data_IF_132138319656
#
_entry.id   IF_132138319656
#
_cell.length_a   1.000
_cell.length_b   1.000
_cell.length_c   1.000
_cell.angle_alpha   90.00
_cell.angle_beta   90.00
_cell.angle_gamma   90.00
#
_symmetry.space_group_name_H-M   'P 1'
#
loop_
_entity.id
_entity.type
_entity.pdbx_description
1 polymer ?
#
# COMPACT_ATOMS: atom_id res chain seq x y z
N UNK A 1 38.87 14.94 16.84
CA UNK A 1 39.36 14.43 15.59
C UNK A 1 38.60 12.36 15.65
N UNK A 2 38.05 12.58 14.73
CA UNK A 2 37.83 11.30 14.00
C UNK A 2 38.10 10.50 13.33
N UNK A 3 39.22 10.02 13.73
CA UNK A 3 40.20 9.05 12.54
C UNK A 3 38.79 8.47 11.59
N UNK A 4 38.58 8.28 10.36
CA UNK A 4 37.88 7.32 9.74
C UNK A 4 38.75 6.29 8.96
N UNK A 5 38.30 5.45 9.54
CA UNK A 5 39.16 4.13 9.53
C UNK A 5 39.17 4.14 7.56
N UNK A 6 40.07 3.45 7.03
CA UNK A 6 39.62 3.33 5.71
C UNK A 6 38.70 2.10 6.00
N UNK A 7 37.43 2.22 4.91
CA UNK A 7 36.91 1.46 4.19
C UNK A 7 37.45 -0.15 3.90
N UNK A 8 37.32 -1.32 4.81
CA UNK A 8 38.49 -2.61 4.69
C UNK A 8 37.50 -3.15 3.49
N UNK A 9 38.06 -3.51 2.72
CA UNK A 9 38.05 -4.70 1.55
C UNK A 9 37.22 -6.05 1.55
N UNK A 10 37.52 -6.27 2.31
CA UNK A 10 36.80 -7.40 2.94
C UNK A 10 35.02 -7.16 3.36
N UNK A 11 34.97 -5.80 4.34
CA UNK A 11 33.66 -5.56 4.34
C UNK A 11 32.89 -5.07 2.95
N UNK A 12 33.46 -4.33 1.79
CA UNK A 12 32.83 -4.05 1.01
C UNK A 12 32.16 -4.85 0.22
N UNK A 13 33.27 -6.14 0.12
CA UNK A 13 33.04 -7.61 -0.59
C UNK A 13 31.53 -8.35 -0.01
N UNK A 14 31.43 -8.29 1.42
CA UNK A 14 30.84 -8.43 2.09
C UNK A 14 29.25 -7.74 1.96
N UNK A 15 28.97 -6.41 1.99
CA UNK A 15 28.29 -5.86 1.53
C UNK A 15 27.92 -6.05 0.04
N UNK A 16 28.32 -5.76 -1.38
CA UNK A 16 28.49 -6.76 -2.16
C UNK A 16 27.66 -8.34 -2.10
N UNK A 17 28.48 -8.75 -1.89
CA UNK A 17 27.70 -10.29 -1.67
C UNK A 17 26.12 -10.67 -0.88
N UNK A 18 25.69 -9.63 0.01
CA UNK A 18 24.35 -9.79 0.79
C UNK A 18 23.74 -8.64 -0.29
N UNK A 19 24.51 -7.50 -0.66
CA UNK A 19 23.44 -7.19 -2.07
C UNK A 19 22.87 -8.14 -3.22
N UNK A 20 23.87 -8.87 -3.70
CA UNK A 20 23.62 -9.75 -4.62
C UNK A 20 23.12 -10.95 -4.42
N UNK A 21 22.79 -11.74 -2.88
CA UNK A 21 22.08 -12.92 -3.02
C UNK A 21 21.09 -12.44 -2.28
N UNK A 22 20.53 -11.24 -2.00
CA UNK A 22 19.31 -10.86 -0.58
C UNK A 22 18.58 -10.02 -1.38
N UNK A 23 19.62 -8.73 -2.59
CA UNK A 23 18.57 -8.59 -3.88
C UNK A 23 18.12 -8.37 -4.39
N UNK A 24 19.78 -8.59 -5.80
CA UNK A 24 19.66 -9.16 -7.05
C UNK A 24 18.93 -10.10 -7.23
N UNK A 25 19.21 -11.28 -6.70
CA UNK A 25 19.04 -12.64 -6.88
C UNK A 25 17.38 -12.86 -6.69
N UNK A 26 17.09 -12.51 -5.49
CA UNK A 26 15.61 -12.42 -5.67
C UNK A 26 14.66 -11.13 -6.76
N UNK A 27 15.30 -10.40 -7.02
CA UNK A 27 14.40 -9.50 -8.21
C UNK A 27 14.43 -10.46 -9.19
N UNK A 28 15.46 -10.60 -9.79
CA UNK A 28 15.95 -11.64 -10.84
C UNK A 28 14.90 -12.84 -10.58
N UNK A 29 14.76 -13.17 -9.86
CA UNK A 29 13.72 -14.75 -9.99
C UNK A 29 12.74 -13.90 -9.91
N UNK A 30 12.03 -13.40 -9.13
CA UNK A 30 10.52 -12.47 -9.06
C UNK A 30 10.57 -12.14 -10.75
N UNK A 31 11.47 -10.91 -11.46
CA UNK A 31 10.87 -10.87 -12.49
C UNK A 31 11.23 -12.02 -13.48
N UNK A 32 11.54 -12.67 -13.33
CA UNK A 32 11.81 -13.79 -13.94
C UNK A 32 10.27 -15.18 -14.15
N UNK A 33 9.60 -15.01 -12.43
CA UNK A 33 8.73 -15.71 -12.84
C UNK A 33 7.44 -14.96 -13.34
N UNK A 34 7.27 -13.17 -13.16
CA UNK A 34 6.59 -12.63 -13.69
C UNK A 34 6.30 -12.46 -15.13
N UNK A 35 7.65 -12.54 -15.64
CA UNK A 35 7.52 -12.57 -17.01
C UNK A 35 7.35 -13.59 -17.95
N UNK A 36 7.71 -14.45 -17.13
CA UNK A 36 7.02 -16.24 -17.63
C UNK A 36 5.55 -16.73 -17.10
N UNK A 37 5.07 -16.21 -16.23
CA UNK A 37 3.73 -16.67 -15.92
C UNK A 37 3.34 -15.01 -16.71
N UNK A 38 3.18 -14.17 -17.28
CA UNK A 38 2.77 -13.09 -18.43
C UNK A 38 2.72 -13.83 -19.43
N UNK A 39 4.20 -14.70 -19.64
CA UNK A 39 3.88 -15.26 -21.02
C UNK A 39 3.12 -16.37 -21.46
N UNK A 40 2.77 -17.10 -20.52
CA UNK A 40 2.33 -18.50 -20.45
C UNK A 40 0.84 -17.86 -20.35
N UNK A 41 0.24 -18.91 -21.55
CA UNK A 41 -1.72 -19.02 -21.12
C UNK A 41 -2.29 -19.93 -20.27
N UNK A 42 -1.34 -20.21 -19.29
CA UNK A 42 -2.20 -20.94 -18.01
C UNK A 42 -2.87 -20.05 -17.28
N UNK A 43 -4.66 -21.06 -17.71
CA UNK A 43 -5.67 -20.06 -17.43
C UNK A 43 -5.67 -20.28 -15.66
N UNK A 44 -5.26 -19.11 -14.67
CA UNK A 44 -5.36 -19.15 -13.13
C UNK A 44 -5.49 -18.05 -12.36
N UNK A 45 -5.77 -18.17 -11.85
CA UNK A 45 -5.79 -16.47 -10.49
C UNK A 45 -4.34 -15.99 -10.75
N UNK A 46 -3.20 -16.61 -10.95
CA UNK A 46 -2.27 -15.94 -10.90
C UNK A 46 -1.82 -15.28 -12.02
N UNK A 47 -2.39 -15.93 -13.04
CA UNK A 47 -1.44 -15.39 -14.06
C UNK A 47 -1.89 -13.98 -14.56
N UNK A 48 -3.31 -13.88 -14.70
CA UNK A 48 -4.00 -12.83 -14.37
C UNK A 48 -3.40 -11.55 -13.30
N UNK A 49 -3.34 -12.11 -12.15
CA UNK A 49 -2.35 -11.17 -11.48
C UNK A 49 -1.45 -10.86 -11.71
N UNK A 50 -0.31 -11.64 -12.20
CA UNK A 50 1.21 -11.50 -12.84
C UNK A 50 1.04 -10.42 -14.48
N UNK A 51 0.15 -10.43 -14.84
CA UNK A 51 -0.49 -9.72 -16.14
C UNK A 51 -1.02 -8.20 -15.69
N UNK A 52 -1.85 -8.26 -15.44
CA UNK A 52 -2.51 -7.00 -14.70
C UNK A 52 -1.60 -6.16 -13.45
N UNK A 53 -0.98 -6.94 -12.72
CA UNK A 53 -0.43 -6.24 -11.95
C UNK A 53 0.85 -6.53 -11.08
N UNK A 54 1.73 -6.67 -12.05
CA UNK A 54 3.13 -7.61 -12.22
C UNK A 54 4.00 -6.58 -10.92
N UNK A 55 3.76 -5.30 -10.80
CA UNK A 55 4.48 -4.87 -9.74
C UNK A 55 4.60 -5.40 -8.33
N UNK A 56 3.06 -5.86 -7.67
CA UNK A 56 2.55 -6.35 -6.32
C UNK A 56 2.82 -7.46 -6.36
N UNK A 57 2.45 -8.48 -7.78
CA UNK A 57 3.30 -9.69 -7.86
C UNK A 57 4.48 -10.04 -7.70
N UNK A 58 4.83 -9.17 -8.28
CA UNK A 58 6.62 -9.26 -7.98
C UNK A 58 7.03 -8.45 -7.05
N UNK A 59 6.63 -8.11 -5.87
CA UNK A 59 6.79 -7.75 -4.35
C UNK A 59 6.77 -9.08 -3.48
N UNK A 60 5.86 -9.97 -3.93
CA UNK A 60 5.10 -10.71 -2.79
C UNK A 60 6.15 -12.19 -3.50
N UNK A 61 6.44 -12.39 -5.04
CA UNK A 61 7.52 -13.16 -5.43
C UNK A 61 9.21 -12.80 -4.78
N UNK A 62 9.43 -11.53 -4.85
CA UNK A 62 10.50 -11.02 -4.12
C UNK A 62 10.52 -11.56 -2.82
N UNK A 63 9.53 -10.90 -1.92
CA UNK A 63 9.96 -11.46 -0.52
C UNK A 63 9.89 -13.30 -0.32
N UNK A 64 9.17 -14.04 -0.85
CA UNK A 64 9.38 -15.15 -1.16
C UNK A 64 10.56 -15.87 -1.06
N UNK A 65 10.76 -15.26 -2.76
CA UNK A 65 12.18 -16.14 -2.68
C UNK A 65 13.40 -15.53 -1.94
N UNK A 66 13.18 -13.97 -1.33
CA UNK A 66 14.49 -13.12 -0.29
C UNK A 66 14.11 -14.24 1.28
N UNK A 67 13.17 -14.91 1.14
CA UNK A 67 12.26 -15.44 2.27
C UNK A 67 13.25 -17.17 2.56
N UNK A 68 12.63 -17.43 1.30
CA UNK A 68 13.70 -18.64 1.17
C UNK A 68 15.28 -18.75 0.70
N UNK A 69 15.66 -17.73 0.58
CA UNK A 69 17.38 -17.73 0.48
C UNK A 69 17.82 -17.37 1.70
N UNK A 70 17.33 -16.59 2.80
CA UNK A 70 18.05 -16.42 4.09
C UNK A 70 17.22 -17.81 4.60
N UNK A 71 16.68 -18.28 4.98
CA UNK A 71 16.92 -19.90 5.30
C UNK A 71 17.71 -20.57 5.05
N UNK A 72 17.91 -20.75 4.00
CA UNK A 72 18.84 -21.52 2.96
C UNK A 72 20.39 -20.45 2.92
N UNK A 73 20.30 -19.56 3.82
CA UNK A 73 21.67 -18.49 3.83
C UNK A 73 23.13 -19.20 3.89
N UNK A 74 23.23 -19.99 4.75
CA UNK A 74 24.33 -20.76 5.09
C UNK A 74 24.58 -21.76 4.17
N UNK A 75 23.71 -21.94 3.17
CA UNK A 75 24.75 -23.37 1.95
C UNK A 75 24.34 -22.19 0.13
N UNK A 76 24.39 -20.85 0.37
CA UNK A 76 24.33 -20.26 -0.03
C UNK A 76 26.02 -20.04 -1.31
N UNK A 77 26.58 -20.83 -1.99
CA UNK A 77 27.84 -20.16 -2.60
C UNK A 77 28.46 -18.86 -2.41
N UNK A 78 29.85 -19.65 -1.85
CA UNK A 78 30.53 -18.27 -1.30
C UNK A 78 30.12 -17.31 0.18
N UNK A 79 29.18 -18.32 0.55
CA UNK A 79 28.72 -18.14 2.12
C UNK A 79 29.78 -18.19 3.49
N UNK A 80 30.70 -19.28 3.23
CA UNK A 80 31.59 -19.71 3.98
C UNK A 80 32.56 -18.22 4.09
N UNK A 81 33.39 -17.86 2.97
CA UNK A 81 34.37 -17.16 2.87
C UNK A 81 34.01 -15.86 3.55
N UNK A 82 32.89 -15.08 3.51
CA UNK A 82 32.22 -14.06 3.55
C UNK A 82 31.18 -14.44 4.66
N UNK A 83 31.23 -15.05 5.63
CA UNK A 83 30.81 -15.60 7.58
C UNK A 83 29.58 -15.20 7.35
N UNK A 84 28.81 -15.56 6.40
CA UNK A 84 26.97 -15.50 6.65
C UNK A 84 26.92 -16.72 6.88
N UNK A 85 26.78 -16.74 7.97
CA UNK A 85 26.05 -18.23 8.62
C UNK A 85 27.13 -18.54 10.03
N UNK A 86 28.32 -17.98 10.05
CA UNK A 86 29.35 -18.48 11.05
C UNK A 86 30.82 -17.95 10.45
N UNK A 87 31.19 -18.29 11.27
CA UNK A 87 32.53 -17.66 11.26
C UNK A 87 33.57 -19.00 10.29
N UNK A 88 34.59 -18.10 9.33
CA UNK A 88 35.51 -18.81 8.53
C UNK A 88 35.87 -20.15 9.45
N UNK A 89 36.11 -21.08 9.28
CA UNK A 89 36.33 -22.76 10.32
C UNK A 89 35.70 -22.77 11.10
N UNK A 90 34.16 -22.62 11.16
CA UNK A 90 33.55 -22.78 12.10
C UNK A 90 32.82 -24.43 11.97
N UNK A 91 32.90 -25.29 12.77
CA UNK A 91 32.26 -27.04 11.94
C UNK A 91 30.50 -26.47 12.37
N UNK A 92 30.84 -27.21 11.25
CA UNK A 92 28.74 -26.96 10.73
C UNK A 92 28.14 -27.88 12.47
N UNK A 93 28.83 -28.86 12.80
CA UNK A 93 28.17 -29.40 14.09
C UNK A 93 27.88 -27.98 15.20
N UNK A 94 29.09 -26.65 15.73
CA UNK A 94 29.02 -26.04 16.72
C UNK A 94 28.22 -24.79 16.09
N UNK A 95 27.31 -25.02 14.68
CA UNK A 95 26.69 -23.25 14.38
C UNK A 95 25.55 -23.53 14.94
N UNK A 96 24.97 -23.83 15.68
CA UNK A 96 23.66 -23.52 16.65
C UNK A 96 24.26 -23.09 17.77
N UNK A 97 25.11 -23.47 18.46
CA UNK A 97 25.71 -23.25 19.77
C UNK A 97 26.82 -21.90 19.87
N UNK A 98 27.16 -21.42 18.41
CA UNK A 98 27.82 -20.47 17.98
C UNK A 98 27.26 -19.00 17.94
N UNK A 99 25.82 -19.50 17.56
CA UNK A 99 24.65 -18.46 17.25
C UNK A 99 23.70 -18.04 18.73
N UNK A 100 23.87 -19.44 19.14
CA UNK A 100 23.27 -19.00 21.15
C UNK A 100 23.85 -18.31 21.88
N UNK A 101 25.34 -18.79 21.65
CA UNK A 101 26.55 -18.39 22.31
C UNK A 101 26.65 -16.47 22.03
N UNK A 102 26.58 -15.92 21.04
CA UNK A 102 26.38 -15.02 20.34
C UNK A 102 25.07 -13.94 21.08
N UNK A 103 24.34 -14.84 20.93
CA UNK A 103 22.57 -13.99 21.97
C UNK A 103 22.85 -14.38 23.18
N UNK A 104 23.34 -15.13 23.86
CA UNK A 104 23.70 -15.24 25.19
C UNK A 104 24.53 -13.85 25.61
N UNK A 105 25.73 -13.61 25.02
CA UNK A 105 26.61 -12.72 25.01
C UNK A 105 25.53 -11.58 25.10
N UNK A 106 25.26 -11.04 23.88
CA UNK A 106 24.64 -9.85 23.70
C UNK A 106 23.29 -9.21 24.62
N UNK A 107 22.57 -10.63 25.03
CA UNK A 107 21.77 -10.95 26.31
C UNK A 107 22.42 -10.14 27.88
N UNK A 108 23.33 -10.67 28.22
CA UNK A 108 24.50 -10.74 29.32
C UNK A 108 24.73 -9.39 29.27
N UNK A 109 25.53 -9.08 28.18
CA UNK A 109 26.08 -7.77 28.04
C UNK A 109 25.38 -6.60 28.27
N UNK A 110 23.83 -6.79 27.89
CA UNK A 110 22.62 -5.40 28.07
C UNK A 110 22.25 -5.46 29.11
N UNK A 111 22.05 -6.81 29.96
CA UNK A 111 21.57 -7.14 31.58
C UNK A 111 22.49 -6.37 32.02
N UNK A 112 23.73 -6.58 32.03
CA UNK A 112 24.89 -6.03 32.98
C UNK A 112 24.90 -4.48 32.65
N UNK A 113 25.21 -3.94 31.35
CA UNK A 113 25.07 -3.24 31.30
C UNK A 113 24.13 -1.69 31.94
N UNK A 114 22.86 -2.36 32.03
CA UNK A 114 21.52 -2.06 32.85
C UNK A 114 21.44 -1.98 34.42
N UNK A 115 22.12 -2.77 34.89
CA UNK A 115 22.02 -3.68 36.33
C UNK A 115 23.01 -3.96 36.61
N UNK A 116 24.31 -3.47 36.43
CA UNK A 116 25.60 -3.39 36.94
C UNK A 116 25.60 -3.38 38.31
N UNK A 117 25.25 -2.35 39.16
CA UNK A 117 25.33 -1.97 40.77
C UNK A 117 24.51 -2.79 41.57
N UNK A 118 23.29 -3.49 40.93
CA UNK A 118 22.23 -4.07 41.11
C UNK A 118 22.60 -5.47 41.41
N UNK A 119 23.96 -6.16 40.22
CA UNK A 119 24.24 -7.48 39.66
C UNK A 119 25.07 -7.45 41.41
N UNK A 120 26.40 -6.49 41.23
CA UNK A 120 27.18 -6.51 42.04
C UNK A 120 26.40 -6.54 44.15
N UNK A 121 25.63 -5.85 44.06
CA UNK A 121 24.99 -5.66 45.18
C UNK A 121 24.01 -6.74 45.52
N UNK A 122 23.49 -7.74 45.15
CA UNK A 122 23.11 -8.95 45.01
C UNK A 122 23.87 -10.35 45.35
N UNK A 123 24.53 -10.41 43.99
CA UNK A 123 25.84 -11.23 44.01
C UNK A 123 27.14 -11.35 44.75
N UNK A 124 27.23 -10.43 45.44
CA UNK A 124 28.68 -9.92 45.81
C UNK A 124 29.76 -9.70 44.71
N UNK A 125 30.44 -9.09 45.06
CA UNK A 125 32.08 -8.49 44.06
C UNK A 125 32.53 -9.58 43.83
N UNK A 126 32.47 -10.93 44.16
CA UNK A 126 33.06 -12.46 43.53
C UNK A 126 32.66 -13.05 42.47
N UNK A 127 31.46 -13.13 43.22
CA UNK A 127 30.17 -13.65 41.51
C UNK A 127 30.29 -12.91 40.61
N UNK A 128 30.16 -11.82 40.94
CA UNK A 128 29.46 -10.85 39.45
C UNK A 128 30.92 -10.62 39.18
N UNK A 129 32.35 -10.55 39.54
CA UNK A 129 33.55 -10.59 38.79
C UNK A 129 33.69 -11.92 38.01
N UNK A 130 33.34 -13.14 38.50
CA UNK A 130 33.14 -13.91 37.62
C UNK A 130 32.02 -14.26 36.75
N UNK A 131 31.21 -13.46 36.54
CA UNK A 131 30.48 -13.40 35.87
C UNK A 131 30.59 -12.88 34.63
N UNK A 132 31.13 -11.41 34.63
CA UNK A 132 31.76 -10.56 34.20
C UNK A 132 33.12 -11.40 33.40
N UNK A 133 33.95 -11.95 33.58
CA UNK A 133 34.79 -12.34 33.32
C UNK A 133 34.76 -13.78 32.42
N UNK A 134 33.41 -14.76 32.79
CA UNK A 134 33.20 -15.46 31.67
C UNK A 134 32.22 -14.87 30.45
N UNK A 135 31.74 -13.73 30.22
CA UNK A 135 31.46 -13.68 29.18
C UNK A 135 32.09 -12.39 28.37
N UNK A 136 32.98 -12.14 29.39
CA UNK A 136 33.76 -11.62 28.63
C UNK A 136 35.02 -12.33 27.84
N UNK A 137 35.33 -13.41 28.52
CA UNK A 137 35.99 -14.82 27.79
C UNK A 137 35.21 -15.34 26.40
N UNK A 138 34.10 -15.18 26.79
CA UNK A 138 33.15 -16.38 25.36
C UNK A 138 33.05 -15.46 24.37
N UNK A 139 32.86 -14.12 24.59
CA UNK A 139 32.74 -12.84 23.59
C UNK A 139 34.14 -12.36 22.94
N UNK A 140 35.16 -12.98 23.63
CA UNK A 140 36.92 -12.87 23.26
C UNK A 140 36.87 -14.68 22.50
N UNK A 141 36.36 -15.46 22.62
CA UNK A 141 36.44 -17.03 21.76
C UNK A 141 35.43 -16.69 20.62
N UNK A 142 34.35 -16.19 20.70
CA UNK A 142 33.41 -15.93 19.47
C UNK A 142 34.03 -14.96 18.76
N UNK A 143 35.27 -13.91 19.11
CA UNK A 143 36.14 -13.20 18.00
C UNK A 143 37.09 -13.50 17.12
N UNK A 144 37.53 -14.44 17.90
CA UNK A 144 39.11 -15.05 18.29
C UNK A 144 39.49 -15.40 16.98
N UNK A 145 40.64 -15.15 15.99
CA UNK A 145 40.61 -16.21 14.87
C UNK A 145 42.50 -16.57 15.10
N UNK A 146 42.59 -17.81 14.38
CA UNK A 146 41.61 -18.77 14.03
C UNK A 146 40.50 -19.26 14.91
N UNK A 147 39.43 -20.07 15.10
CA UNK A 147 38.22 -20.46 15.87
C UNK A 147 38.68 -21.68 16.53
N UNK A 148 38.82 -21.77 17.74
CA UNK A 148 39.19 -22.42 18.61
C UNK A 148 38.14 -23.20 19.23
N UNK A 149 37.19 -24.00 18.27
CA UNK A 149 36.30 -24.95 19.10
C UNK A 149 36.23 -25.53 20.48
N UNK A 150 37.04 -26.50 21.10
CA UNK A 150 37.59 -26.79 22.23
C UNK A 150 37.25 -25.82 23.43
N UNK A 151 38.09 -24.50 22.78
CA UNK A 151 37.90 -23.73 23.93
C UNK A 151 37.14 -22.49 23.87
N UNK A 152 35.99 -22.72 22.57
CA UNK A 152 34.84 -22.23 22.78
C UNK A 152 33.34 -23.08 23.29
N UNK A 153 34.03 -24.38 22.73
CA UNK A 153 32.85 -25.33 23.65
C UNK A 153 32.59 -24.80 25.25
N UNK A 154 33.77 -24.85 26.07
CA UNK A 154 34.29 -24.78 27.25
C UNK A 154 34.06 -23.26 28.05
N UNK A 155 33.92 -22.44 26.86
CA UNK A 155 33.45 -20.59 27.42
C UNK A 155 32.23 -20.84 27.38
N UNK A 156 31.68 -21.68 26.12
CA UNK A 156 30.37 -21.57 26.62
C UNK A 156 29.37 -22.04 27.14
N UNK A 157 29.97 -23.06 27.70
CA UNK A 157 29.47 -24.32 28.90
C UNK A 157 29.39 -23.39 30.13
N UNK A 158 30.27 -22.74 30.29
CA UNK A 158 30.79 -22.03 31.65
C UNK A 158 29.92 -20.47 31.65
N UNK A 159 30.08 -20.08 30.65
CA UNK A 159 29.29 -18.56 30.87
C UNK A 159 27.42 -18.63 30.92
N UNK A 160 27.36 -19.81 29.94
CA UNK A 160 25.86 -20.37 29.66
C UNK A 160 25.03 -21.15 31.55
N UNK A 161 26.04 -21.61 31.95
CA UNK A 161 26.05 -21.52 33.53
C UNK A 161 25.57 -20.43 34.22
N UNK A 162 26.39 -19.77 34.58
CA UNK A 162 26.62 -18.59 35.28
C UNK A 162 25.27 -17.70 34.71
N UNK A 163 25.48 -17.16 33.61
CA UNK A 163 24.22 -16.44 32.61
C UNK A 163 22.79 -17.01 33.38
N UNK A 164 22.83 -18.01 33.38
CA UNK A 164 21.30 -18.37 33.65
C UNK A 164 20.98 -18.74 34.96
N UNK A 165 22.09 -19.05 35.65
CA UNK A 165 21.97 -19.12 37.16
C UNK A 165 21.96 -17.35 37.42
N UNK A 166 22.38 -16.85 37.49
CA UNK A 166 23.08 -15.46 38.11
C UNK A 166 21.71 -14.56 37.38
N UNK A 167 22.11 -14.61 36.38
CA UNK A 167 21.17 -13.50 35.74
C UNK A 167 19.72 -13.32 35.53
N UNK A 168 19.30 -14.73 35.59
CA UNK A 168 17.43 -15.20 35.62
C UNK A 168 16.94 -14.38 36.71
N UNK A 169 17.31 -13.56 37.51
CA UNK A 169 16.09 -12.69 38.14
C UNK A 169 16.28 -11.33 37.23
N UNK A 170 17.16 -10.65 36.42
CA UNK A 170 17.37 -9.53 35.33
C UNK A 170 16.67 -10.03 33.85
N UNK A 171 16.59 -10.99 33.73
CA UNK A 171 16.32 -11.66 32.78
C UNK A 171 14.27 -11.55 32.38
N UNK A 172 14.13 -10.46 31.48
CA UNK A 172 12.46 -10.35 31.00
C UNK A 172 11.85 -12.01 30.40
N UNK A 173 11.12 -11.67 31.60
CA UNK A 173 10.23 -13.23 31.26
C UNK A 173 9.71 -13.83 29.77
N UNK A 174 9.93 -14.47 29.13
CA UNK A 174 8.94 -14.98 27.39
C UNK A 174 8.11 -14.49 27.52
N UNK A 175 7.26 -14.59 28.43
CA UNK A 175 6.04 -13.88 28.28
C UNK A 175 5.69 -12.01 28.45
N UNK A 176 6.28 -11.54 28.90
CA UNK A 176 6.62 -10.00 28.83
C UNK A 176 7.46 -9.78 27.27
N UNK A 177 8.43 -10.60 26.84
CA UNK A 177 9.25 -9.86 25.34
C UNK A 177 8.35 -10.43 24.22
N UNK A 178 7.66 -11.53 24.43
CA UNK A 178 6.14 -11.60 23.43
C UNK A 178 5.10 -10.47 23.58
N UNK A 179 4.88 -10.41 24.52
CA UNK A 179 3.90 -9.16 25.15
C UNK A 179 4.41 -8.00 24.78
N UNK A 180 5.48 -7.26 24.83
CA UNK A 180 6.15 -6.32 24.21
C UNK A 180 6.21 -6.30 22.74
N UNK A 181 6.54 -7.19 22.30
CA UNK A 181 7.04 -7.57 20.27
C UNK A 181 5.18 -7.52 20.31
N UNK A 182 4.70 -7.96 20.41
CA UNK A 182 2.74 -7.73 20.25
C UNK A 182 2.52 -6.30 20.12
N UNK A 183 2.26 -5.83 21.54
CA UNK A 183 2.08 -4.54 21.86
C UNK A 183 3.06 -3.11 20.40
N UNK A 184 4.26 -3.46 19.98
CA UNK A 184 5.02 -3.08 19.04
C UNK A 184 4.24 -3.21 18.12
N UNK A 185 3.95 -4.32 17.11
CA UNK A 185 2.98 -4.68 16.16
C UNK A 185 1.58 -4.21 16.48
N UNK A 186 1.21 -4.36 17.14
CA UNK A 186 0.04 -3.73 17.02
C UNK A 186 -0.16 -1.81 17.02
N UNK A 187 0.73 -1.61 17.78
CA UNK A 187 1.14 -0.45 17.08
C UNK A 187 1.15 0.47 15.88
N UNK A 188 2.48 -0.35 15.50
CA UNK A 188 2.67 -0.03 14.13
C UNK A 188 1.67 -0.49 13.25
N UNK A 189 0.83 -1.42 13.36
CA UNK A 189 -0.11 -1.94 12.27
C UNK A 189 -1.50 -0.66 12.80
N UNK A 190 -1.58 -0.19 13.81
CA UNK A 190 -2.58 0.85 14.27
C UNK A 190 -2.32 2.61 13.89
N UNK A 191 -0.40 2.36 13.71
CA UNK A 191 -0.14 3.80 12.84
C UNK A 191 -0.38 3.58 11.77
N UNK A 192 -0.25 2.76 11.14
CA UNK A 192 -0.48 2.28 9.82
C UNK A 192 -1.72 2.59 9.21
N UNK A 193 -2.63 1.93 9.81
CA UNK A 193 -4.09 2.10 9.83
C UNK A 193 -4.35 3.11 10.13
N UNK A 194 -4.30 4.39 10.69
CA UNK A 194 -4.66 5.63 10.86
C UNK A 194 -4.26 6.46 10.04
N UNK A 195 -2.53 6.42 9.59
CA UNK A 195 -2.06 7.19 8.51
C UNK A 195 -2.06 6.98 6.84
N UNK A 196 -1.82 5.79 6.61
CA UNK A 196 -1.28 5.61 5.36
C UNK A 196 -3.26 4.74 4.85
N UNK A 197 -3.56 3.85 5.42
CA UNK A 197 -4.70 3.20 4.36
C UNK A 197 -5.57 2.65 5.25
N UNK A 198 -6.75 2.88 4.66
CA UNK A 198 -8.67 2.92 5.45
C UNK A 198 -9.02 1.23 4.54
N UNK A 199 -9.58 0.41 5.43
CA UNK A 199 -10.45 -0.21 4.48
C UNK A 199 -11.75 0.15 4.39
N UNK A 200 -12.44 -0.21 3.14
CA UNK A 200 -14.10 0.42 3.03
C UNK A 200 -14.28 -0.58 2.56
N UNK A 201 -16.29 -0.96 2.65
CA UNK A 201 -17.02 -2.01 1.84
C UNK A 201 -17.53 -1.14 1.01
N UNK A 202 -18.49 -1.63 0.31
CA UNK A 202 -19.37 -1.05 -1.05
C UNK A 202 -20.12 -1.43 -0.81
N UNK A 203 -21.76 -0.51 -0.14
CA UNK A 203 -22.68 -0.74 0.71
C UNK A 203 -23.76 -0.67 -0.70
N UNK A 204 -23.43 0.01 -1.99
CA UNK A 204 -24.22 0.81 -2.87
C UNK A 204 -23.96 0.45 -4.39
N UNK A 205 -24.68 0.40 -5.46
CA UNK A 205 -24.82 0.13 -7.04
C UNK A 205 -24.29 1.58 -7.80
N UNK A 206 -23.58 2.22 -6.93
CA UNK A 206 -23.70 3.75 -7.33
C UNK A 206 -22.58 3.96 -8.42
N UNK A 207 -21.56 3.19 -8.10
CA UNK A 207 -20.10 3.01 -9.03
C UNK A 207 -20.24 2.18 -9.94
N UNK A 208 -21.04 1.04 -9.88
CA UNK A 208 -21.07 -0.04 -11.23
C UNK A 208 -20.73 0.64 -12.54
N UNK A 209 -20.42 -0.33 -13.56
CA UNK A 209 -20.04 -1.39 -13.11
C UNK A 209 -18.41 -1.54 -12.15
N UNK A 210 -17.97 -0.69 -12.40
CA UNK A 210 -16.20 -0.34 -11.74
C UNK A 210 -15.65 -0.89 -10.39
N UNK A 211 -16.61 -1.07 -9.45
CA UNK A 211 -17.38 -1.12 -8.27
C UNK A 211 -18.09 -2.24 -8.18
N UNK A 212 -18.26 -2.94 -7.49
CA UNK A 212 -19.58 -3.54 -6.39
C UNK A 212 -20.12 -3.81 -5.47
N UNK A 213 -21.26 -4.08 -5.05
CA UNK A 213 -21.78 -4.10 -4.06
C UNK A 213 -21.43 -5.88 -3.18
N UNK A 214 -21.00 -5.30 -2.25
CA UNK A 214 -20.29 -5.96 -1.34
C UNK A 214 -18.28 -6.10 -1.82
N UNK A 215 -17.97 -5.79 -2.67
CA UNK A 215 -16.16 -4.98 -2.98
C UNK A 215 -15.73 -4.30 -1.46
N UNK A 216 -14.34 -5.18 -1.12
CA UNK A 216 -13.78 -4.15 0.09
C UNK A 216 -12.84 -3.30 -0.52
N UNK A 217 -12.51 -2.48 -0.20
CA UNK A 217 -11.41 -1.31 -1.06
C UNK A 217 -10.78 -1.26 -0.12
N UNK A 218 -9.34 -1.07 -0.40
CA UNK A 218 -8.03 -0.26 0.14
C UNK A 218 -8.78 1.07 -0.20
N UNK A 219 -8.45 2.47 0.68
CA UNK A 219 -8.25 3.77 0.33
C UNK A 219 -7.10 4.26 0.72
N UNK A 220 -6.46 5.03 0.45
CA UNK A 220 -5.09 5.60 0.82
C UNK A 220 -5.46 6.95 0.99
N UNK A 221 -5.07 7.28 2.61
CA UNK A 221 -5.52 8.65 2.78
C UNK A 221 -4.06 9.47 3.03
N UNK A 222 -2.94 9.16 2.04
CA UNK A 222 -1.79 9.67 1.86
C UNK A 222 -1.79 10.67 0.34
N UNK A 223 -3.22 10.24 -0.36
CA UNK A 223 -2.99 10.33 -1.42
C UNK A 223 -3.22 12.29 -1.89
N UNK A 224 -3.98 12.63 -0.94
CA UNK A 224 -4.26 14.06 -0.75
C UNK A 224 -3.77 14.47 0.47
N UNK A 225 -2.40 13.99 0.69
CA UNK A 225 -2.12 14.58 2.35
C UNK A 225 -2.47 14.04 3.65
N UNK A 226 -1.61 13.20 4.19
CA UNK A 226 -2.06 12.48 5.70
C UNK A 226 -2.86 13.82 6.56
N UNK A 227 -4.20 13.30 6.76
CA UNK A 227 -4.62 13.92 8.46
C UNK A 227 -4.29 13.68 9.98
N UNK A 228 -3.84 14.40 10.30
CA UNK A 228 -3.20 14.17 11.80
C UNK A 228 -4.31 14.01 12.61
N UNK A 229 -4.17 12.83 13.25
CA UNK A 229 -5.68 12.49 13.94
C UNK A 229 -6.43 13.45 15.16
N UNK A 230 -5.24 14.21 15.66
CA UNK A 230 -5.26 14.73 16.87
C UNK A 230 -5.48 16.49 16.17
N UNK A 231 -5.06 16.80 15.18
CA UNK A 231 -5.11 18.50 15.00
C UNK A 231 -6.41 18.73 13.94
N UNK A 232 -6.88 17.74 13.06
CA UNK A 232 -8.08 17.57 12.05
C UNK A 232 -7.35 18.56 10.76
N UNK A 233 -6.42 18.38 10.90
CA UNK A 233 -4.95 19.56 9.66
C UNK A 233 -4.59 18.28 9.21
N UNK A 234 -4.35 18.67 7.25
CA UNK A 234 -3.66 17.46 6.47
C UNK A 234 -2.37 18.52 6.70
N UNK A 235 -1.36 17.42 6.90
CA UNK A 235 -0.05 17.59 5.86
C UNK A 235 0.48 17.26 4.70
N UNK A 236 0.67 18.62 4.18
CA UNK A 236 0.95 18.51 2.84
C UNK A 236 -0.60 18.71 1.70
N UNK A 237 -1.17 19.93 2.05
CA UNK A 237 -2.11 20.63 1.50
C UNK A 237 -1.91 20.65 0.08
N UNK A 238 -0.85 20.15 -0.53
CA UNK A 238 -0.84 20.55 -1.96
C UNK A 238 -0.79 19.10 -3.34
N UNK A 239 -1.68 18.30 -2.78
CA UNK A 239 -2.17 17.15 -3.61
C UNK A 239 -3.32 17.53 -3.89
N UNK A 240 -4.32 18.52 -4.57
CA UNK A 240 -5.52 18.25 -4.70
C UNK A 240 -6.06 16.83 -5.64
N UNK A 241 -6.93 16.44 -5.73
CA UNK A 241 -7.78 15.11 -6.08
C UNK A 241 -7.98 15.65 -7.55
N UNK A 242 -7.64 14.90 -8.67
CA UNK A 242 -7.37 14.98 -9.93
C UNK A 242 -8.46 14.57 -10.56
N UNK A 243 -9.27 15.09 -12.07
CA UNK A 243 -10.12 14.59 -12.87
C UNK A 243 -9.99 13.17 -13.14
N UNK A 244 -10.67 12.22 -12.72
CA UNK A 244 -11.02 11.16 -12.89
C UNK A 244 -10.69 9.87 -11.43
N UNK A 245 -9.75 10.61 -10.41
CA UNK A 245 -9.64 9.79 -9.04
C UNK A 245 -11.04 9.65 -8.47
N UNK A 246 -11.25 8.19 -7.98
CA UNK A 246 -12.28 7.59 -7.20
C UNK A 246 -11.76 7.89 -6.25
N UNK A 247 -12.87 8.70 -4.99
CA UNK A 247 -12.75 9.50 -4.37
C UNK A 247 -13.82 8.77 -3.04
N UNK A 248 -13.24 7.95 -1.84
CA UNK A 248 -14.05 8.36 -0.43
C UNK A 248 -14.36 9.65 0.17
N UNK A 249 -15.21 9.73 0.30
CA UNK A 249 -15.58 11.08 1.32
C UNK A 249 -16.84 11.13 2.44
N UNK A 250 -16.71 11.72 3.55
CA UNK A 250 -18.16 11.81 4.29
C UNK A 250 -18.83 13.31 3.46
N UNK A 251 -19.92 12.83 3.66
CA UNK A 251 -21.30 13.25 2.98
C UNK A 251 -21.08 14.54 3.60
N UNK A 252 -21.35 16.13 2.35
CA UNK A 252 -21.16 17.08 2.46
C UNK A 252 -22.63 17.55 3.49
N UNK A 253 -23.59 17.37 3.00
CA UNK A 253 -25.69 17.94 3.42
C UNK A 253 -25.44 17.56 4.47
N UNK A 254 -25.77 18.73 5.74
CA UNK A 254 -26.02 17.94 7.15
C UNK A 254 -27.57 17.98 7.38
N UNK A 255 -28.53 17.98 6.26
CA UNK A 255 -30.12 18.00 6.40
C UNK A 255 -30.77 17.02 5.92
N UNK A 256 -29.75 15.53 5.95
CA UNK A 256 -30.41 14.15 5.03
C UNK A 256 -30.49 13.57 6.69
N UNK A 257 -29.52 13.44 7.53
CA UNK A 257 -29.54 12.88 8.89
C UNK A 257 -28.34 13.08 9.62
N UNK A 258 -28.24 13.24 11.00
CA UNK A 258 -27.00 13.35 11.94
C UNK A 258 -26.20 12.51 12.17
N UNK A 259 -26.06 11.27 11.11
CA UNK A 259 -25.31 10.46 10.78
C UNK A 259 -24.12 10.71 9.80
N UNK A 260 -23.29 10.38 10.05
CA UNK A 260 -22.01 11.01 8.74
C UNK A 260 -22.01 9.52 8.06
N UNK A 261 -22.12 9.76 6.96
CA UNK A 261 -22.08 8.51 6.02
C UNK A 261 -20.99 9.09 5.29
N UNK A 262 -20.33 7.43 4.52
CA UNK A 262 -19.02 7.76 3.63
C UNK A 262 -20.13 7.20 1.93
N UNK A 263 -19.73 8.41 1.12
CA UNK A 263 -19.67 8.05 -0.36
C UNK A 263 -18.76 7.81 -0.65
N UNK A 264 -18.74 6.76 -1.74
CA UNK A 264 -17.20 6.57 -2.59
C UNK A 264 -18.43 7.41 -4.41
N UNK A 265 -17.47 8.00 -5.13
CA UNK A 265 -17.59 8.86 -6.10
C UNK A 265 -16.45 9.30 -6.76
N UNK A 266 -16.64 8.98 -8.48
CA UNK A 266 -15.53 9.84 -9.42
C UNK A 266 -15.65 11.18 -9.12
N UNK A 267 -14.04 12.27 -9.58
CA UNK A 267 -14.33 13.34 -9.48
C UNK A 267 -14.34 13.55 -11.03
N UNK A 268 -15.43 14.62 -11.45
CA UNK A 268 -15.34 14.44 -12.68
C UNK A 268 -14.84 16.41 -12.92
N UNK A 269 -14.94 17.06 -12.23
CA UNK A 269 -14.43 18.29 -12.05
C UNK A 269 -13.86 18.86 -11.04
N UNK A 270 -12.92 19.73 -11.43
CA UNK A 270 -11.99 20.12 -9.83
C UNK A 270 -12.28 22.05 -10.01
N UNK A 271 -11.56 22.83 -8.84
CA UNK A 271 -12.27 23.95 -8.34
C UNK A 271 -11.66 24.93 -9.99
N UNK A 272 -13.14 26.02 -10.48
CA UNK A 272 -12.82 26.10 -11.31
C UNK A 272 -12.98 26.05 -12.49
N UNK A 273 -13.86 24.82 -12.71
CA UNK A 273 -14.43 24.20 -13.72
C UNK A 273 -15.79 24.82 -13.81
N UNK A 274 -16.53 24.36 -14.83
CA UNK A 274 -17.68 24.65 -15.10
C UNK A 274 -18.45 23.52 -15.81
N UNK A 275 -19.65 22.71 -15.12
CA UNK A 275 -19.79 21.59 -15.27
C UNK A 275 -21.52 22.17 -15.90
N UNK A 276 -21.72 21.16 -17.17
CA UNK A 276 -23.37 20.51 -17.33
C UNK A 276 -22.80 19.11 -17.72
N UNK A 277 -24.05 18.85 -17.73
CA UNK A 277 -24.32 16.95 -17.91
C UNK A 277 -25.82 17.04 -18.54
N UNK A 278 -25.12 16.43 -19.53
CA UNK A 278 -26.40 16.16 -20.92
C UNK A 278 -26.80 14.50 -20.97
N UNK A 279 -27.61 14.00 -20.85
CA UNK A 279 -27.99 12.47 -20.41
C UNK A 279 -27.34 11.50 -19.61
N UNK A 280 -27.00 12.46 -19.04
CA UNK A 280 -25.97 11.50 -17.67
C UNK A 280 -24.29 12.18 -18.17
N UNK A 281 -23.99 12.51 -19.22
CA UNK A 281 -22.36 13.07 -19.87
C UNK A 281 -21.82 13.81 -19.46
N UNK A 282 -20.76 14.34 -18.95
CA UNK A 282 -20.39 15.43 -18.42
C UNK A 282 -19.69 16.14 -19.80
N UNK A 283 -19.84 17.62 -19.47
CA UNK A 283 -19.82 18.29 -20.34
C UNK A 283 -18.58 19.27 -19.55
N UNK A 284 -17.35 19.38 -19.37
CA UNK A 284 -16.70 20.06 -18.34
C UNK A 284 -15.71 21.97 -19.83
N UNK A 285 -16.25 22.88 -19.14
CA UNK A 285 -15.77 24.09 -19.86
C UNK A 285 -16.53 24.38 -21.35
N UNK A 286 -17.40 23.85 -21.44
CA UNK A 286 -18.29 23.48 -22.73
C UNK A 286 -17.25 21.97 -23.50
N UNK A 287 -16.72 21.48 -23.14
CA UNK A 287 -16.13 20.49 -23.68
C UNK A 287 -16.61 18.68 -23.18
N UNK A 288 -17.24 18.52 -24.13
CA UNK A 288 -17.88 16.94 -24.07
C UNK A 288 -16.90 16.13 -23.47
N UNK A 289 -16.66 15.20 -22.63
CA UNK A 289 -15.99 14.29 -22.16
C UNK A 289 -16.06 13.16 -23.26
N UNK A 290 -15.00 12.83 -23.98
CA UNK A 290 -15.04 11.50 -25.09
C UNK A 290 -15.42 10.53 -24.64
N UNK A 291 -16.26 9.63 -25.11
CA UNK A 291 -17.14 8.38 -24.95
C UNK A 291 -16.93 7.43 -26.00
N UNK A 292 -16.94 6.11 -25.96
CA UNK A 292 -16.98 5.06 -26.87
C UNK A 292 -17.90 4.21 -26.47
N UNK A 293 -18.96 4.03 -27.08
CA UNK A 293 -19.70 3.00 -26.66
C UNK A 293 -19.96 1.31 -26.75
N UNK A 294 -19.67 0.93 -25.58
CA UNK A 294 -19.15 -1.33 -25.05
C UNK A 294 -20.37 -1.43 -26.23
N UNK A 295 -21.14 -1.16 -25.41
CA UNK A 295 -22.68 -2.48 -25.68
C UNK A 295 -23.58 -2.41 -24.73
N UNK A 296 -24.43 -3.12 -24.42
CA UNK A 296 -25.89 -3.40 -23.27
C UNK A 296 -24.89 -3.93 -22.46
N UNK A 297 -25.17 -3.71 -21.36
CA UNK A 297 -24.64 -3.79 -20.16
C UNK A 297 -25.96 -4.73 -18.57
N UNK A 298 -26.25 -6.00 -18.22
CA UNK A 298 -27.25 -6.68 -17.43
C UNK A 298 -26.92 -7.34 -16.57
N UNK A 299 -26.50 -6.45 -15.05
CA UNK A 299 -26.48 -7.38 -14.18
C UNK A 299 -27.58 -7.79 -13.36
N UNK A 300 -27.65 -8.68 -12.29
CA UNK A 300 -28.87 -9.25 -11.53
C UNK A 300 -28.75 -8.27 -10.02
N UNK A 301 -29.31 -7.89 -9.41
CA UNK A 301 -29.16 -7.07 -8.45
C UNK A 301 -29.45 -7.55 -7.06
N UNK A 302 -28.55 -7.98 -6.01
CA UNK A 302 -28.53 -8.85 -5.18
C UNK A 302 -29.81 -9.15 -4.05
N UNK A 303 -30.29 -9.76 -3.66
CA UNK A 303 -31.54 -9.88 -3.00
C UNK A 303 -32.90 -10.03 -4.03
N UNK A 304 -33.16 -10.67 -5.15
CA UNK A 304 -34.17 -10.06 -5.66
C UNK A 304 -34.89 -9.01 -6.14
N UNK A 305 -33.71 -7.81 -5.91
CA UNK A 305 -34.30 -6.55 -6.62
C UNK A 305 -34.67 -6.22 -7.74
N UNK A 306 -34.32 -7.37 -9.06
CA UNK A 306 -34.34 -6.83 -9.89
C UNK A 306 -33.18 -7.31 -11.04
N UNK A 307 -33.28 -6.70 -12.48
CA UNK A 307 -32.28 -7.16 -13.39
C UNK A 307 -32.08 -5.12 -13.81
N UNK A 308 -30.62 -4.84 -13.58
CA UNK A 308 -30.20 -3.29 -13.91
C UNK A 308 -29.37 -4.21 -15.39
N UNK A 309 -30.42 -2.60 -16.18
CA UNK A 309 -29.68 -2.93 -17.50
C UNK A 309 -29.34 -1.46 -18.02
N UNK A 310 -28.17 -1.19 -18.67
CA UNK A 310 -28.31 0.12 -19.17
C UNK A 310 -27.19 -0.11 -20.71
N UNK A 311 -26.79 1.18 -20.85
CA UNK A 311 -25.66 1.09 -22.49
C UNK A 311 -24.51 1.65 -21.45
N UNK A 312 -23.79 0.69 -22.04
CA UNK A 312 -21.75 0.86 -21.30
C UNK A 312 -21.68 1.27 -22.21
N UNK A 313 -20.60 2.70 -21.87
CA UNK A 313 -19.30 3.36 -22.15
C UNK A 313 -18.10 3.24 -21.73
N UNK A 314 -17.17 3.43 -22.18
CA UNK A 314 -16.01 3.74 -22.03
C UNK A 314 -15.87 5.21 -21.89
N UNK A 315 -15.61 6.30 -20.81
CA UNK A 315 -15.63 7.47 -20.92
C UNK A 315 -13.77 7.75 -20.51
N UNK A 316 -13.39 8.94 -21.45
CA UNK A 316 -11.88 9.24 -21.18
C UNK A 316 -11.68 10.54 -21.04
N UNK A 317 -10.91 10.87 -19.21
CA UNK A 317 -10.98 11.54 -18.80
C UNK A 317 -9.53 12.05 -18.76
N UNK A 318 -8.75 12.89 -19.12
CA UNK A 318 -7.02 13.13 -19.06
C UNK A 318 -6.63 11.83 -19.22
N UNK A 319 -6.08 11.23 -17.75
CA UNK A 319 -4.83 9.86 -18.54
C UNK A 319 -5.82 9.32 -18.19
N UNK A 320 -6.97 9.23 -17.63
CA UNK A 320 -8.09 8.49 -17.13
C UNK A 320 -8.94 7.75 -18.14
N UNK A 321 -9.15 6.32 -18.09
CA UNK A 321 -10.18 5.40 -19.06
C UNK A 321 -11.03 4.66 -18.01
N UNK A 322 -12.82 5.05 -17.79
CA UNK A 322 -13.49 4.84 -16.85
C UNK A 322 -14.72 3.54 -17.68
N UNK A 323 -15.39 2.76 -17.26
CA UNK A 323 -16.55 2.96 -17.42
C UNK A 323 -17.86 3.68 -16.98
N UNK A 324 -18.57 3.77 -17.24
CA UNK A 324 -19.81 4.62 -17.33
C UNK A 324 -21.07 3.23 -17.44
N UNK A 325 -21.87 3.37 -16.79
CA UNK A 325 -23.18 2.94 -17.39
C UNK A 325 -24.38 3.99 -17.23
N UNK A 326 -25.13 3.80 -18.45
CA UNK A 326 -26.33 4.56 -18.23
C UNK A 326 -27.54 3.62 -18.84
N UNK A 327 -28.68 4.07 -18.14
CA UNK A 327 -29.89 3.50 -17.63
C UNK A 327 -30.79 3.52 -19.15
N UNK A 328 -31.24 2.47 -19.49
CA UNK A 328 -32.28 2.39 -20.48
C UNK A 328 -33.58 3.21 -20.76
N UNK A 329 -33.84 3.72 -19.38
CA UNK A 329 -35.39 4.43 -19.25
C UNK A 329 -35.13 5.47 -18.97
N UNK A 330 -34.29 6.46 -18.65
CA UNK A 330 -34.04 7.57 -18.30
C UNK A 330 -34.27 8.57 -19.52
N UNK A 331 -35.03 9.66 -19.02
CA UNK A 331 -35.06 10.87 -20.33
C UNK A 331 -33.81 11.78 -20.40
N UNK A 332 -33.26 12.09 -21.30
CA UNK A 332 -32.64 13.20 -21.80
C UNK A 332 -32.63 14.64 -21.06
N UNK A 333 -31.83 14.29 -20.03
CA UNK A 333 -32.23 15.85 -19.35
C UNK A 333 -30.77 16.86 -19.30
N UNK A 334 -30.62 18.12 -19.54
CA UNK A 334 -29.56 18.16 -19.44
C UNK A 334 -29.43 19.24 -17.79
N UNK A 335 -28.44 18.96 -17.34
CA UNK A 335 -28.47 19.59 -15.99
C UNK A 335 -27.09 20.63 -15.83
N UNK A 336 -26.99 21.97 -15.31
CA UNK A 336 -26.05 22.67 -14.96
C UNK A 336 -26.37 24.10 -15.66
N UNK A 337 -25.62 24.89 -16.24
CA UNK A 337 -24.38 24.92 -15.26
C UNK A 337 -23.87 24.97 -14.27
N UNK A 338 -22.84 24.19 -13.58
CA UNK A 338 -22.81 24.21 -12.33
C UNK A 338 -21.30 24.85 -12.51
N UNK A 339 -20.97 25.46 -10.95
CA UNK A 339 -19.34 26.29 -11.27
C UNK A 339 -18.95 25.43 -10.17
N UNK A 340 -17.54 25.09 -10.24
CA UNK A 340 -16.81 24.25 -8.92
C UNK A 340 -16.07 25.12 -7.92
N UNK A 341 -16.46 25.59 -7.04
CA UNK A 341 -15.97 26.77 -5.85
C UNK A 341 -14.38 26.43 -5.65
N UNK A 342 -13.79 26.85 -5.49
CA UNK A 342 -12.26 26.92 -4.20
C UNK A 342 -12.71 25.59 -3.63
N UNK A 343 -11.63 24.77 -3.36
CA UNK A 343 -11.47 23.71 -2.35
C UNK A 343 -12.80 23.14 -2.06
N UNK A 344 -13.10 22.19 -3.20
CA UNK A 344 -14.17 21.30 -3.51
C UNK A 344 -14.05 20.69 -4.97
N UNK A 345 -14.41 19.54 -4.79
CA UNK A 345 -14.41 18.62 -5.93
C UNK A 345 -15.94 18.23 -6.50
N UNK A 346 -16.40 18.14 -7.83
CA UNK A 346 -17.46 17.62 -8.60
C UNK A 346 -17.29 16.24 -8.49
N UNK A 347 -18.01 15.57 -7.88
CA UNK A 347 -18.38 14.21 -8.37
C UNK A 347 -19.25 13.39 -8.78
N UNK A 348 -19.57 12.32 -9.58
CA UNK A 348 -20.45 11.75 -10.20
C UNK A 348 -19.97 10.16 -9.95
N UNK A 349 -21.15 9.37 -9.66
CA UNK A 349 -21.32 8.10 -10.00
C UNK A 349 -21.00 7.38 -11.27
N UNK A 350 -19.97 6.45 -11.40
CA UNK A 350 -19.94 5.22 -13.03
C UNK A 350 -21.25 4.61 -13.23
N UNK A 351 -22.38 4.33 -12.42
CA UNK A 351 -23.93 4.26 -12.66
C UNK A 351 -24.79 5.73 -12.85
N UNK A 352 -24.53 6.14 -13.95
CA UNK A 352 -25.13 7.44 -14.19
C UNK A 352 -26.21 7.83 -14.11
N UNK A 353 -27.35 7.04 -13.90
CA UNK A 353 -29.10 7.37 -13.46
C UNK A 353 -29.11 6.75 -12.09
N UNK A 354 -28.07 5.73 -11.46
CA UNK A 354 -28.61 5.28 -10.07
C UNK A 354 -27.62 5.76 -9.31
N UNK A 355 -27.05 7.27 -9.11
CA UNK A 355 -25.99 7.10 -8.25
C UNK A 355 -26.75 8.98 -7.84
N UNK A 356 -26.69 8.87 -5.91
CA UNK A 356 -27.03 9.99 -5.17
C UNK A 356 -25.46 10.74 -5.37
N UNK A 357 -25.71 11.88 -6.31
CA UNK A 357 -23.99 12.71 -6.41
C UNK A 357 -24.14 14.27 -6.05
N UNK A 358 -23.25 14.70 -7.07
CA UNK A 358 -23.07 16.41 -6.75
C UNK A 358 -24.13 16.73 -7.48
N UNK A 359 -24.97 16.20 -8.55
CA UNK A 359 -26.06 16.65 -9.36
C UNK A 359 -27.43 16.56 -8.55
N UNK A 360 -27.07 15.91 -7.72
CA UNK A 360 -28.44 15.82 -6.67
C UNK A 360 -28.45 16.46 -5.44
N UNK A 361 -27.25 16.79 -4.94
CA UNK A 361 -27.33 17.76 -3.52
C UNK A 361 -27.49 18.99 -3.67
N UNK A 362 -27.89 19.34 -2.46
CA UNK A 362 -28.58 20.66 -2.19
C UNK A 362 -27.39 22.25 -1.65
N UNK A 363 -27.20 22.89 -2.37
CA UNK A 363 -26.13 23.73 -1.70
C UNK A 363 -27.17 24.39 -1.02
N UNK A 364 -26.92 25.58 -0.24
CA UNK A 364 -27.20 26.10 0.68
C UNK A 364 -28.37 27.00 -0.01
N UNK A 365 -29.65 27.08 0.77
CA UNK A 365 -30.36 28.04 -0.35
C UNK A 365 -31.33 27.48 -1.34
N UNK A 366 -31.13 25.31 -1.49
CA UNK A 366 -32.28 24.80 -2.34
C UNK A 366 -31.80 24.77 -3.65
N UNK A 367 -30.37 25.25 -4.15
CA UNK A 367 -29.98 24.93 -5.32
C UNK A 367 -29.34 23.52 -5.19
N UNK A 368 -30.29 22.67 -6.33
CA UNK A 368 -29.34 21.35 -6.53
C UNK A 368 -28.15 22.06 -7.28
N UNK A 369 -26.97 20.84 -6.94
CA UNK A 369 -25.70 20.74 -7.23
C UNK A 369 -24.96 21.35 -6.30
N UNK A 370 -23.80 19.93 -5.50
CA UNK A 370 -23.14 21.13 -4.62
C UNK A 370 -21.49 19.83 -4.73
N UNK A 371 -20.65 20.87 -4.27
CA UNK A 371 -19.25 20.10 -4.66
C UNK A 371 -19.10 19.10 -3.11
N UNK A 372 -18.15 18.28 -3.40
CA UNK A 372 -17.35 17.59 -2.00
C UNK A 372 -16.44 18.65 -1.96
N UNK A 373 -16.21 19.41 -0.54
CA UNK A 373 -15.11 20.14 -0.10
C UNK A 373 -14.28 19.32 0.07
N UNK A 374 -12.87 19.88 0.00
CA UNK A 374 -11.53 19.24 0.15
C UNK A 374 -10.84 18.22 1.70
N UNK A 375 -12.29 19.01 3.05
CA UNK A 375 -12.18 18.51 4.45
C UNK A 375 -12.74 17.44 4.66
N UNK A 376 -13.89 17.06 3.56
CA UNK A 376 -14.71 15.86 3.96
C UNK A 376 -13.92 14.32 3.17
N UNK A 377 -13.01 14.56 1.92
CA UNK A 377 -12.16 13.56 1.33
C UNK A 377 -11.33 12.82 2.48
N UNK A 378 -11.88 11.61 2.66
CA UNK A 378 -10.99 10.42 3.59
C UNK A 378 -9.98 10.29 2.58
N UNK A 379 -9.33 9.80 1.38
CA UNK A 379 -8.93 9.38 0.77
C UNK A 379 -9.57 8.84 -1.17
N UNK A 380 -8.25 8.45 -1.34
CA UNK A 380 -7.82 8.05 -2.70
C UNK A 380 -8.11 6.44 -3.05
N UNK A 381 -9.55 5.83 -3.71
CA UNK A 381 -9.96 4.10 -3.71
C UNK A 381 -8.70 3.78 -4.69
N UNK A 382 -7.83 2.37 -3.92
CA UNK A 382 -6.75 1.86 -4.87
C UNK A 382 -7.26 0.84 -5.29
N UNK A 383 -7.13 -0.56 -4.15
CA UNK A 383 -7.30 -1.44 -5.23
C UNK A 383 -8.76 -2.00 -4.35
N UNK A 384 -9.17 -3.50 -5.28
CA UNK A 384 -10.18 -4.22 -4.10
C UNK A 384 -9.46 -5.42 -3.71
N UNK A 385 -9.71 -5.50 -2.38
CA UNK A 385 -9.01 -6.70 -1.64
C UNK A 385 -9.85 -8.08 -1.31
N UNK A 386 -10.82 -7.60 -1.77
CA UNK A 386 -12.10 -8.63 -1.23
C UNK A 386 -13.57 -8.66 -2.39
N UNK A 387 -13.95 -9.45 -2.99
CA UNK A 387 -13.91 -10.97 -2.84
C UNK A 387 -12.72 -11.14 -3.18
N UNK A 388 -12.68 -12.42 -3.55
CA UNK A 388 -11.37 -13.36 -4.18
C UNK A 388 -11.13 -12.97 -5.43
N UNK A 389 -12.14 -13.24 -6.11
CA UNK A 389 -12.45 -12.80 -7.96
C UNK A 389 -12.60 -11.99 -8.01
N UNK A 390 -11.88 -10.83 -7.53
CA UNK A 390 -11.75 -9.66 -7.80
C UNK A 390 -10.40 -8.78 -6.91
N UNK A 391 -10.30 -9.52 -6.40
CA UNK A 391 -8.88 -9.08 -5.70
C UNK A 391 -8.11 -8.47 -6.09
N UNK A 392 -7.13 -7.44 -5.92
CA UNK A 392 -6.00 -6.58 -6.85
C UNK A 392 -6.40 -6.35 -7.84
N UNK A 393 -7.54 -5.92 -8.28
CA UNK A 393 -8.49 -5.17 -9.29
C UNK A 393 -8.08 -3.64 -8.60
N UNK A 394 -7.19 -3.04 -10.04
CA UNK A 394 -6.81 -1.52 -9.74
C UNK A 394 -8.01 -1.10 -9.74
N UNK A 395 -8.72 0.05 -9.08
CA UNK A 395 -10.11 0.99 -9.28
C UNK A 395 -9.60 2.14 -10.37
N UNK A 396 -8.24 2.31 -10.05
CA UNK A 396 -7.93 3.86 -11.01
C UNK A 396 -7.00 2.61 -12.17
N UNK A 397 -7.06 1.99 -12.66
CA UNK A 397 -6.44 1.04 -13.62
C UNK A 397 -7.57 1.26 -14.90
N UNK A 398 -6.87 0.37 -16.10
CA UNK A 398 -7.59 -0.38 -16.76
C UNK A 398 -8.99 -0.32 -17.03
N UNK A 399 -10.06 0.06 -17.42
CA UNK A 399 -11.28 -0.41 -17.10
C UNK A 399 -11.86 -1.98 -17.43
N UNK A 400 -12.34 -2.45 -16.45
CA UNK A 400 -12.67 -4.20 -16.40
C UNK A 400 -13.94 -4.21 -15.99
N UNK A 401 -14.76 -5.76 -16.63
CA UNK A 401 -15.73 -5.62 -16.00
C UNK A 401 -15.67 -6.68 -14.75
N UNK A 402 -17.03 -7.07 -14.28
CA UNK A 402 -17.19 -8.20 -13.40
C UNK A 402 -16.65 -9.50 -14.11
N UNK A 403 -16.62 -10.71 -13.47
CA UNK A 403 -16.25 -12.15 -14.09
C UNK A 403 -17.91 -12.41 -14.43
N UNK A 404 -17.78 -13.16 -15.65
CA UNK A 404 -18.59 -13.82 -16.14
C UNK A 404 -19.57 -12.95 -17.00
N UNK A 405 -19.20 -11.26 -17.39
CA UNK A 405 -19.51 -10.50 -18.40
C UNK A 405 -19.13 -11.27 -19.60
N UNK A 406 -20.28 -10.68 -20.71
CA UNK A 406 -19.96 -11.54 -22.16
C UNK A 406 -18.57 -10.72 -22.80
N UNK A 407 -18.47 -12.35 -23.41
CA UNK A 407 -16.46 -11.87 -24.00
C UNK A 407 -16.58 -11.15 -24.93
N UNK A 408 -18.01 -10.62 -25.33
CA UNK A 408 -18.32 -9.07 -26.79
C UNK A 408 -18.02 -8.07 -25.78
N UNK A 409 -18.40 -8.01 -24.78
CA UNK A 409 -18.16 -6.86 -24.17
C UNK A 409 -16.53 -6.07 -23.50
N UNK A 410 -15.88 -7.57 -23.21
CA UNK A 410 -14.67 -7.59 -23.02
C UNK A 410 -13.67 -7.02 -24.03
N UNK A 411 -14.30 -7.64 -25.26
CA UNK A 411 -13.29 -7.28 -26.86
C UNK A 411 -13.69 -6.01 -27.08
N UNK A 412 -14.93 -5.20 -27.13
CA UNK A 412 -15.68 -3.83 -27.07
C UNK A 412 -14.36 -2.80 -26.37
N UNK A 413 -14.55 -3.24 -24.93
CA UNK A 413 -13.94 -1.68 -24.38
C UNK A 413 -12.57 -2.34 -24.63
N UNK A 414 -11.70 -3.00 -24.91
CA UNK A 414 -10.42 -2.87 -26.05
C UNK A 414 -9.79 -2.08 -26.75
N UNK A 415 -11.05 -2.30 -27.98
CA UNK A 415 -11.66 -1.93 -28.91
C UNK A 415 -11.71 -0.46 -28.55
N UNK A 416 -12.19 0.34 -27.72
CA UNK A 416 -12.24 1.60 -27.05
C UNK A 416 -11.18 2.08 -27.00
N UNK A 417 -10.45 1.20 -25.73
CA UNK A 417 -9.23 1.43 -25.39
C UNK A 417 -8.28 2.02 -26.26
N UNK A 418 -8.53 1.21 -27.33
CA UNK A 418 -7.45 1.48 -28.51
C UNK A 418 -7.55 2.65 -29.39
N UNK A 419 -8.81 3.14 -29.28
CA UNK A 419 -9.52 4.52 -29.97
C UNK A 419 -9.38 5.84 -29.07
N UNK A 420 -8.73 6.01 -28.12
CA UNK A 420 -8.30 6.50 -27.29
C UNK A 420 -7.88 7.90 -28.08
N UNK A 421 -9.26 8.95 -27.61
CA UNK A 421 -8.66 10.23 -28.10
C UNK A 421 -6.85 10.74 -28.44
N UNK A 422 -6.49 11.21 -29.00
CA UNK A 422 -5.03 11.96 -28.77
C UNK A 422 -5.09 12.98 -27.39
N UNK A 423 -3.92 12.72 -26.73
CA UNK A 423 -3.67 13.53 -25.36
C UNK A 423 -3.72 15.21 -25.52
N UNK A 424 -3.84 15.48 -26.69
CA UNK A 424 -4.24 17.11 -27.13
C UNK A 424 -5.64 17.37 -26.68
N UNK A 425 -6.49 16.99 -26.76
CA UNK A 425 -8.04 16.83 -26.62
C UNK A 425 -8.07 16.77 -25.23
N UNK A 426 -7.14 17.62 -24.16
CA UNK A 426 -7.09 17.52 -22.50
C UNK A 426 -8.24 18.79 -22.03
N UNK A 427 -9.39 18.62 -21.48
CA UNK A 427 -10.26 19.37 -20.53
C UNK A 427 -9.45 20.85 -20.93
N UNK A 428 -10.54 21.71 -21.93
CA UNK A 428 -9.75 22.88 -21.85
C UNK A 428 -9.75 24.03 -20.76
N UNK A 429 -9.05 24.62 -20.39
CA UNK A 429 -9.00 25.77 -18.63
C UNK A 429 -10.57 26.14 -18.63
N UNK A 430 -10.76 26.85 -17.86
CA UNK A 430 -11.97 27.51 -17.28
C UNK A 430 -11.93 29.23 -17.76
N UNK A 431 -12.77 29.27 -18.85
CA UNK A 431 -12.99 30.63 -19.32
C UNK A 431 -13.27 31.21 -17.98
N UNK A 432 -11.79 32.65 -18.33
CA UNK A 432 -11.16 33.44 -16.96
C UNK A 432 -10.06 32.81 -16.78
N UNK A 433 -9.65 31.99 -16.59
CA UNK A 433 -8.24 31.87 -16.34
C UNK A 433 -7.04 32.34 -17.60
N UNK A 434 -7.65 32.50 -18.38
CA UNK A 434 -6.69 33.34 -19.67
C UNK A 434 -6.24 34.36 -20.08
N UNK A 435 -6.32 35.34 -18.84
CA UNK A 435 -5.98 36.20 -18.62
C UNK A 435 -5.16 37.09 -17.35
N UNK A 436 -3.63 36.10 -17.59
CA UNK A 436 -2.77 36.80 -16.38
C UNK A 436 -1.56 36.19 -16.36
N UNK A 437 -1.40 36.56 -17.98
CA UNK A 437 0.69 36.31 -18.12
C UNK A 437 0.63 37.28 -19.97
N UNK A 438 0.29 38.75 -19.51
CA UNK A 438 0.77 39.69 -19.83
C UNK A 438 1.97 40.07 -19.38
N UNK A 439 3.16 39.69 -20.23
CA UNK A 439 4.74 40.39 -19.53
C UNK A 439 4.41 41.84 -19.20
N UNK A 440 4.96 42.45 -18.28
CA UNK A 440 5.64 43.85 -18.46
C UNK A 440 6.69 43.57 -18.05
N UNK A 441 7.59 43.57 -18.90
CA UNK A 441 8.62 44.23 -19.70
C UNK A 441 8.91 45.45 -19.03
N UNK A 442 9.51 46.50 -17.79
CA UNK A 442 10.62 47.24 -18.12
C UNK A 442 11.48 46.91 -16.93
#
# INVERSE_FOLDING_TARGET
MRQSSPFNRTEALRYLFWAFWFFLVPAAAAYGLITWLSATELAGPFDDAARDQSVPAGIVAFTLFEGLLWYYRHRLPFSAPFSLGGRVGLPQELRREYEAAAHLVDDAERIIARHDRDIAEKLGAKASGELHEAVSELSATLRAEPFDGPRFTLAYSRAAELVNDQLAPWRKGELREYAESIGVAILVALLLRAVVVEAFKIPSGSMKPTLQIGDHIFVSKFAYGPKIPLIDKRVLENLPPRRGDVIVFEYPDINLSNERQDFIKRVIAIPGDTLEVDSGHPIINGWRVPSCKVGKYSEEEPAGLGRHSGDLFVEFLEDTAYLALYDDHHFAQRQGPYEVAPGEVWVMGDNRHNSLDSRAWQRGGGRLGAGVPYANIKGRAMIVWFPASRMLVNVMGKPLLPDGAPPELVQAIDRCLSQRPPAAETVPPAAGTAGGLSSSGH
#
